data_IF_283787605112
#
_entry.id   IF_283787605112
#
_cell.length_a   1.000
_cell.length_b   1.000
_cell.length_c   1.000
_cell.angle_alpha   90.00
_cell.angle_beta   90.00
_cell.angle_gamma   90.00
#
_symmetry.space_group_name_H-M   'P 1'
#
loop_
_entity.id
_entity.type
_entity.pdbx_description
1 polymer ?
#
# COMPACT_ATOMS: atom_id res chain seq x y z
N UNK A 1 19.22 -6.36 -0.84
CA UNK A 1 19.07 -5.45 -0.17
C UNK A 1 20.42 -4.40 -0.45
N UNK A 2 19.43 -2.87 -0.19
CA UNK A 2 20.94 -1.79 -0.15
C UNK A 2 20.13 -0.68 1.00
N UNK A 3 21.10 0.11 1.17
CA UNK A 3 20.66 1.63 1.72
C UNK A 3 20.47 2.77 1.06
N UNK A 4 19.57 3.39 1.52
CA UNK A 4 19.33 4.70 1.26
C UNK A 4 19.37 6.13 2.17
N UNK A 5 19.99 6.67 2.04
CA UNK A 5 20.94 7.49 2.87
C UNK A 5 20.29 8.87 2.68
N UNK A 6 19.25 9.52 3.66
CA UNK A 6 19.20 10.93 3.90
C UNK A 6 20.01 11.03 5.01
N UNK A 7 19.90 12.65 5.28
CA UNK A 7 21.08 13.90 6.31
C UNK A 7 20.27 13.11 7.64
N UNK A 8 19.56 12.66 7.89
CA UNK A 8 19.07 12.52 10.07
C UNK A 8 19.32 10.98 9.65
N UNK A 9 18.79 9.82 8.67
CA UNK A 9 18.20 8.54 8.93
C UNK A 9 18.45 8.00 7.47
N UNK A 10 18.91 6.52 7.32
CA UNK A 10 18.95 5.60 6.83
C UNK A 10 17.98 4.86 6.49
N UNK A 11 17.74 4.48 4.92
CA UNK A 11 16.56 3.41 5.00
C UNK A 11 16.97 1.90 4.78
N UNK A 12 16.82 1.01 5.07
CA UNK A 12 17.31 -0.08 4.47
C UNK A 12 16.14 -1.03 3.43
N UNK A 13 16.21 -0.99 1.96
CA UNK A 13 15.40 -1.28 0.99
C UNK A 13 15.84 -2.97 0.94
N UNK A 14 14.87 -3.28 0.29
CA UNK A 14 14.51 -4.95 -0.06
C UNK A 14 14.36 -4.83 -1.33
N UNK A 15 13.62 -4.16 -2.44
CA UNK A 15 13.24 -4.40 -3.26
C UNK A 15 14.56 -4.33 -4.23
N UNK A 16 14.35 -5.02 -5.23
CA UNK A 16 15.31 -5.69 -6.50
C UNK A 16 14.95 -5.18 -7.83
N UNK A 17 13.62 -4.04 -8.31
CA UNK A 17 13.48 -3.61 -8.85
C UNK A 17 12.40 -1.76 -8.09
N UNK A 18 12.83 -1.53 -8.54
CA UNK A 18 12.06 0.27 -8.04
C UNK A 18 12.22 1.57 -9.26
N UNK A 19 11.76 2.34 -9.41
CA UNK A 19 11.89 3.91 -9.61
C UNK A 19 12.01 4.37 -8.93
N UNK A 20 13.19 5.52 -9.64
CA UNK A 20 14.00 6.47 -9.42
C UNK A 20 13.31 7.57 -8.58
N UNK A 21 11.97 7.44 -8.90
CA UNK A 21 11.12 8.62 -8.08
C UNK A 21 11.05 8.00 -6.49
N UNK A 22 10.97 7.20 -6.68
CA UNK A 22 10.56 6.11 -5.24
C UNK A 22 11.30 6.75 -4.39
N UNK A 23 13.42 5.86 -4.80
CA UNK A 23 14.05 6.52 -4.04
C UNK A 23 14.39 8.00 -3.67
N UNK A 24 14.08 8.80 -4.39
CA UNK A 24 14.13 10.19 -4.08
C UNK A 24 12.85 10.47 -3.16
N UNK A 25 11.71 9.99 -2.84
CA UNK A 25 10.74 10.17 -1.82
C UNK A 25 11.28 9.34 -0.40
N UNK A 26 11.87 8.64 -0.73
CA UNK A 26 12.39 7.42 0.41
C UNK A 26 13.98 8.47 1.20
N UNK A 27 14.47 9.27 0.45
CA UNK A 27 15.61 10.24 0.81
C UNK A 27 15.19 10.95 1.34
N UNK A 28 14.21 11.81 0.66
CA UNK A 28 13.51 13.15 1.43
C UNK A 28 12.98 12.84 2.40
N UNK A 29 12.31 11.46 2.77
CA UNK A 29 11.41 10.72 3.86
C UNK A 29 12.39 10.78 5.18
N UNK A 30 13.81 10.39 4.95
CA UNK A 30 15.30 9.91 5.40
C UNK A 30 15.20 11.56 6.02
N UNK A 31 15.51 12.82 5.31
CA UNK A 31 16.27 13.92 5.67
C UNK A 31 15.05 14.56 7.16
N UNK A 32 13.88 13.87 6.92
CA UNK A 32 13.22 14.74 8.08
C UNK A 32 13.71 13.99 9.44
N UNK A 33 13.39 15.02 10.40
CA UNK A 33 14.07 15.12 11.94
C UNK A 33 13.20 13.81 12.79
N UNK A 34 11.48 14.20 12.04
CA UNK A 34 10.51 12.48 12.45
C UNK A 34 11.25 11.30 12.29
N UNK A 35 12.31 11.11 11.45
CA UNK A 35 13.14 9.47 11.14
C UNK A 35 14.09 9.67 12.35
N UNK A 36 14.53 10.60 13.39
CA UNK A 36 15.47 9.91 14.25
C UNK A 36 15.87 9.04 15.04
N UNK A 37 16.15 8.16 14.79
CA UNK A 37 16.14 6.60 15.83
C UNK A 37 15.37 5.64 15.78
N UNK A 38 14.55 6.25 14.32
CA UNK A 38 13.57 5.07 13.81
C UNK A 38 14.74 4.40 12.99
N UNK A 39 13.38 2.74 12.67
CA UNK A 39 14.32 1.50 11.66
C UNK A 39 13.31 1.61 10.66
N UNK A 40 14.02 2.06 9.84
CA UNK A 40 13.16 2.92 8.81
C UNK A 40 13.26 1.71 7.51
N UNK A 41 12.27 0.24 7.25
CA UNK A 41 12.35 -0.83 6.36
C UNK A 41 11.61 -0.19 4.89
N UNK A 42 12.28 -0.54 3.54
CA UNK A 42 11.24 -0.44 2.45
C UNK A 42 11.22 -2.09 1.93
N UNK A 43 9.71 -2.30 2.06
CA UNK A 43 9.82 -3.64 1.43
C UNK A 43 9.59 -3.69 -0.08
N UNK A 44 9.78 -5.21 -0.39
CA UNK A 44 9.97 -5.17 -2.26
C UNK A 44 8.98 -4.93 -3.31
N UNK A 45 7.76 -4.52 -2.58
CA UNK A 45 6.86 -3.78 -3.53
C UNK A 45 6.69 -2.36 -3.61
N UNK A 46 7.63 -1.80 -3.17
CA UNK A 46 7.87 -0.13 -3.16
C UNK A 46 7.80 0.67 -4.28
N UNK A 47 6.61 1.56 -4.24
CA UNK A 47 6.50 2.36 -4.92
C UNK A 47 5.82 3.69 -5.12
N UNK A 48 5.92 4.84 -5.67
CA UNK A 48 5.61 5.70 -5.83
C UNK A 48 4.06 5.87 -5.01
N UNK A 49 3.96 6.82 -3.74
CA UNK A 49 2.80 7.46 -3.26
C UNK A 49 2.67 8.68 -2.69
N UNK A 50 1.60 9.17 -2.23
CA UNK A 50 1.25 10.18 -1.91
C UNK A 50 1.39 10.93 -0.61
N UNK A 51 3.10 11.58 -0.15
CA UNK A 51 3.03 11.80 0.93
C UNK A 51 4.07 11.28 0.94
N UNK A 52 4.29 9.66 1.24
CA UNK A 52 5.72 8.70 1.19
C UNK A 52 5.64 7.57 0.53
N UNK A 53 6.65 6.96 -0.07
CA UNK A 53 6.30 5.42 -0.43
C UNK A 53 5.65 4.39 -0.16
N UNK A 54 4.86 4.05 -0.96
CA UNK A 54 4.42 2.94 -0.14
C UNK A 54 4.87 1.57 -0.17
N UNK A 55 5.05 0.62 0.77
CA UNK A 55 5.71 -0.52 1.17
C UNK A 55 6.99 -0.06 2.25
N UNK A 56 6.83 1.46 2.48
CA UNK A 56 7.30 1.73 3.77
C UNK A 56 6.98 1.38 5.20
N UNK A 57 7.97 0.45 6.00
CA UNK A 57 7.63 0.53 7.47
C UNK A 57 8.44 0.97 8.35
N UNK A 58 8.55 1.89 8.96
CA UNK A 58 9.01 2.59 10.45
C UNK A 58 8.35 2.40 11.69
N UNK A 59 9.88 2.82 12.47
CA UNK A 59 9.10 2.93 14.12
C UNK A 59 9.50 4.50 14.61
N UNK A 60 8.26 4.60 15.19
CA UNK A 60 7.89 5.85 16.32
C UNK A 60 7.80 5.90 17.64
N UNK A 61 8.45 6.79 17.85
CA UNK A 61 8.20 6.13 19.90
C UNK A 61 7.39 7.40 20.30
N UNK A 62 7.60 8.84 19.55
CA UNK A 62 7.04 10.02 20.68
C UNK A 62 6.56 10.92 19.68
N UNK A 63 6.35 10.48 18.34
CA UNK A 63 6.00 11.57 17.14
C UNK A 63 5.00 11.35 16.26
N UNK A 64 4.29 11.20 15.74
CA UNK A 64 3.20 11.32 15.26
C UNK A 64 3.35 12.15 13.41
N UNK A 65 3.07 11.16 12.35
CA UNK A 65 2.96 12.09 11.48
C UNK A 65 1.69 11.15 9.88
N UNK A 66 0.85 11.99 10.40
CA UNK A 66 -0.67 11.39 9.78
C UNK A 66 -0.44 11.43 8.22
N UNK A 67 0.39 11.76 7.20
CA UNK A 67 0.81 11.47 6.05
C UNK A 67 1.75 10.21 5.44
N UNK A 68 2.08 9.82 6.75
CA UNK A 68 2.54 8.70 6.53
C UNK A 68 2.19 6.96 6.74
N UNK A 69 0.72 7.66 7.84
CA UNK A 69 -0.27 6.19 7.94
C UNK A 69 -0.68 6.09 6.91
N UNK A 70 -1.27 6.31 5.47
CA UNK A 70 -1.80 6.10 4.48
C UNK A 70 -2.76 6.36 3.86
N UNK A 71 -3.33 6.61 2.46
CA UNK A 71 -4.16 7.20 1.89
C UNK A 71 -5.31 5.87 2.05
N UNK A 72 -5.67 4.95 1.69
CA UNK A 72 -6.28 4.11 1.94
C UNK A 72 -5.89 2.75 3.18
N UNK A 73 -6.65 3.30 4.47
CA UNK A 73 -6.45 3.23 5.34
C UNK A 73 -7.36 1.69 6.09
N UNK A 74 -8.51 1.69 5.82
CA UNK A 74 -9.44 0.51 5.35
C UNK A 74 -9.11 -0.17 4.09
N UNK A 75 -7.90 -0.62 3.37
CA UNK A 75 -7.33 -1.76 2.37
C UNK A 75 -7.25 -2.47 3.18
N UNK A 76 -7.91 -3.66 2.56
CA UNK A 76 -7.89 -5.54 2.71
C UNK A 76 -7.70 -6.32 1.66
N UNK A 77 -7.24 -7.40 2.03
CA UNK A 77 -6.93 -8.46 0.73
C UNK A 77 -8.41 -9.57 0.93
N UNK A 78 -9.01 -9.61 -0.09
CA UNK A 78 -9.71 -10.86 0.40
C UNK A 78 -9.21 -11.44 -1.01
N UNK A 79 -9.14 -13.26 -0.64
CA UNK A 79 -8.10 -14.20 -1.14
C UNK A 79 -9.22 -15.32 -0.89
N UNK A 80 -9.37 -15.72 -2.75
CA UNK A 80 -10.60 -16.94 -2.80
C UNK A 80 -9.10 -18.22 -3.76
N UNK A 81 -9.62 -18.93 -2.78
CA UNK A 81 -8.85 -20.45 -3.49
C UNK A 81 -9.48 -20.94 -4.52
N UNK A 82 -9.15 -21.02 -5.59
CA UNK A 82 -10.03 -21.72 -6.50
C UNK A 82 -9.92 -22.88 -6.81
N UNK A 83 -10.58 -23.87 -7.48
CA UNK A 83 -10.65 -25.59 -7.48
C UNK A 83 -9.98 -25.73 -9.28
N UNK A 84 -9.91 -24.99 -10.24
CA UNK A 84 -9.52 -24.76 -11.45
C UNK A 84 -8.11 -24.78 -11.09
N UNK A 85 -7.21 -25.53 -11.79
CA UNK A 85 -6.01 -25.94 -11.73
C UNK A 85 -4.98 -24.93 -13.37
N UNK A 86 -6.13 -24.56 -14.27
CA UNK A 86 -5.65 -24.47 -14.79
C UNK A 86 -6.70 -23.31 -15.50
N UNK A 87 -6.08 -21.97 -15.50
CA UNK A 87 -6.51 -20.19 -15.55
C UNK A 87 -6.50 -19.69 -16.60
N UNK A 88 -7.86 -18.97 -17.52
CA UNK A 88 -7.33 -18.56 -18.72
C UNK A 88 -7.11 -17.25 -18.36
N UNK A 89 -5.64 -16.58 -18.55
CA UNK A 89 -5.45 -15.29 -18.21
C UNK A 89 -5.74 -14.19 -19.10
N UNK A 90 -6.05 -14.56 -20.39
CA UNK A 90 -6.58 -13.57 -21.42
C UNK A 90 -8.42 -13.18 -20.84
N UNK A 91 -9.05 -14.56 -20.24
CA UNK A 91 -10.66 -14.14 -20.04
C UNK A 91 -10.03 -13.30 -18.57
N UNK A 92 -9.35 -13.53 -17.52
CA UNK A 92 -9.42 -12.69 -16.46
C UNK A 92 -8.88 -11.86 -16.95
N UNK A 93 -7.84 -11.22 -17.25
CA UNK A 93 -7.54 -9.81 -17.64
C UNK A 93 -8.69 -9.37 -18.23
N UNK A 94 -9.80 -9.68 -19.32
CA UNK A 94 -10.59 -8.86 -19.79
C UNK A 94 -11.57 -8.47 -18.54
N UNK A 95 -11.62 -9.71 -18.06
CA UNK A 95 -12.85 -9.34 -16.83
C UNK A 95 -12.31 -8.41 -15.77
N UNK A 96 -10.87 -8.22 -15.62
CA UNK A 96 -10.14 -6.78 -14.83
C UNK A 96 -10.05 -5.64 -15.08
N UNK A 97 -10.57 -5.68 -16.37
CA UNK A 97 -10.84 -4.19 -16.99
C UNK A 97 -12.05 -3.45 -16.86
N UNK A 98 -13.08 -4.44 -16.95
CA UNK A 98 -14.32 -3.94 -15.87
C UNK A 98 -14.60 -3.64 -14.50
N UNK A 99 -13.47 -4.40 -13.92
CA UNK A 99 -13.39 -3.34 -11.87
C UNK A 99 -12.58 -2.23 -12.50
N UNK A 100 -14.13 -1.46 -10.92
CA UNK A 100 -13.36 -0.17 -10.99
C UNK A 100 -12.17 -0.35 -10.12
N UNK A 101 -10.78 1.04 -10.57
CA UNK A 101 -10.24 0.99 -9.91
C UNK A 101 -9.59 2.28 -9.35
N UNK A 102 -8.87 2.95 -8.47
CA UNK A 102 -8.23 4.11 -8.50
C UNK A 102 -9.66 4.61 -7.45
N UNK A 103 -9.91 6.07 -7.92
CA UNK A 103 -11.06 6.60 -7.00
C UNK A 103 -12.40 6.00 -8.02
N UNK A 104 -12.53 5.03 -8.72
CA UNK A 104 -13.84 4.83 -8.96
C UNK A 104 -14.26 3.85 -8.42
N UNK A 105 -14.97 3.67 -8.15
CA UNK A 105 -16.36 2.81 -7.23
C UNK A 105 -17.11 2.64 -8.18
N UNK A 106 -17.84 1.21 -7.58
CA UNK A 106 -19.28 0.52 -8.27
C UNK A 106 -20.81 1.72 -7.08
N UNK A 107 -21.51 1.96 -8.07
CA UNK A 107 -22.80 2.34 -7.47
C UNK A 107 -23.12 1.57 -6.96
N UNK A 108 -23.29 0.14 -7.02
CA UNK A 108 -24.06 -0.95 -6.35
C UNK A 108 -23.02 -1.84 -6.14
N UNK A 109 -23.70 -2.73 -5.02
CA UNK A 109 -22.95 -3.98 -5.06
C UNK A 109 -23.43 -5.16 -5.91
N UNK A 110 -22.14 -5.50 -6.75
CA UNK A 110 -22.22 -6.40 -8.15
C UNK A 110 -22.86 -7.31 -7.25
N UNK A 111 -22.43 -8.63 -6.26
CA UNK A 111 -22.35 -9.75 -5.75
C UNK A 111 -22.74 -9.29 -4.46
N UNK A 112 -23.45 -10.14 -3.62
CA UNK A 112 -23.52 -10.37 -2.11
C UNK A 112 -23.05 -11.25 -1.80
N UNK A 113 -21.91 -11.23 -0.83
CA UNK A 113 -20.61 -11.51 -0.37
C UNK A 113 -21.75 -12.47 1.34
N UNK A 114 -21.01 -13.15 1.55
CA UNK A 114 -21.36 -14.09 3.23
C UNK A 114 -20.85 -12.90 4.12
N UNK A 115 -22.00 -12.76 4.85
CA UNK A 115 -21.72 -11.50 5.65
C UNK A 115 -20.04 -11.93 7.00
N UNK A 116 -19.93 -12.71 7.31
CA UNK A 116 -18.55 -13.11 7.79
C UNK A 116 -17.97 -12.57 7.80
N UNK A 117 -17.30 -11.68 6.92
CA UNK A 117 -16.69 -10.86 5.86
C UNK A 117 -16.97 -9.57 5.74
N UNK A 118 -18.12 -9.74 6.21
CA UNK A 118 -18.05 -7.53 6.29
C UNK A 118 -18.29 -7.10 7.22
N UNK A 119 -17.50 -7.44 8.15
CA UNK A 119 -16.82 -7.04 9.07
C UNK A 119 -15.50 -6.52 9.35
N UNK A 120 -14.96 -7.14 8.17
CA UNK A 120 -13.46 -6.65 8.32
C UNK A 120 -13.13 -5.88 6.89
N UNK A 121 -14.44 -6.56 5.99
CA UNK A 121 -14.35 -5.82 4.68
C UNK A 121 -15.42 -4.59 4.32
N UNK A 122 -15.90 -3.95 5.46
CA UNK A 122 -16.47 -2.55 5.15
C UNK A 122 -15.94 -1.56 4.12
N UNK A 123 -15.14 -1.62 3.50
CA UNK A 123 -14.24 -0.91 2.96
C UNK A 123 -14.58 0.52 3.27
N UNK A 124 -15.88 0.97 2.74
CA UNK A 124 -16.52 2.02 2.14
C UNK A 124 -17.34 2.57 3.34
N UNK A 125 -17.19 2.36 4.31
CA UNK A 125 -17.51 3.44 5.66
C UNK A 125 -16.50 4.32 6.24
N UNK A 126 -15.54 4.35 5.02
CA UNK A 126 -14.64 5.74 5.53
C UNK A 126 -15.77 6.57 5.99
N UNK A 127 -15.56 6.96 7.16
CA UNK A 127 -16.31 8.09 7.58
C UNK A 127 -16.40 9.14 7.27
N UNK A 128 -17.53 9.70 6.38
CA UNK A 128 -18.04 11.17 6.35
C UNK A 128 -17.50 11.97 7.65
N UNK A 129 -16.34 12.60 7.10
CA UNK A 129 -16.12 13.19 8.16
C UNK A 129 -16.39 14.77 7.34
#
# INVERSE_FOLDING_TARGET
MFEIKGKVNTAICYAKVFEQEAVEQIRRMCDYELTENSHIRIMPDVHVGKGCTIGTTMTVTDKVCPNIVGVDIGCGMYTVKLAEKVLDFEKIDEICHYIPSGMQVWEMAQEEFSLSLIHISEPTRQAEI
#
